data_IF_212454010504
#
_entry.id   IF_212454010504
#
_cell.length_a   1.000
_cell.length_b   1.000
_cell.length_c   1.000
_cell.angle_alpha   90.00
_cell.angle_beta   90.00
_cell.angle_gamma   90.00
#
_symmetry.space_group_name_H-M   'P 1'
#
loop_
_entity.id
_entity.type
_entity.pdbx_description
1 polymer ?
#
# COMPACT_ATOMS: atom_id res chain seq x y z
N UNK A 1 6.26 54.77 8.49
CA UNK A 1 5.69 53.21 8.22
C UNK A 1 6.08 51.89 8.45
N UNK A 2 5.45 51.52 8.92
CA UNK A 2 5.61 50.15 9.69
C UNK A 2 5.67 48.83 8.22
N UNK A 3 6.25 48.26 8.43
CA UNK A 3 6.88 46.97 7.74
C UNK A 3 6.25 46.02 8.22
N UNK A 4 4.95 45.61 7.84
CA UNK A 4 4.63 44.50 8.53
C UNK A 4 5.68 42.90 7.91
N UNK A 5 6.32 42.34 8.70
CA UNK A 5 7.27 41.27 7.78
C UNK A 5 5.97 40.19 8.21
N UNK A 6 5.84 39.49 6.98
CA UNK A 6 4.94 38.80 7.10
C UNK A 6 5.47 37.48 7.21
N UNK A 7 5.95 36.59 8.28
CA UNK A 7 6.05 35.70 8.39
C UNK A 7 5.21 34.73 7.33
N UNK A 8 5.91 34.06 6.28
CA UNK A 8 5.41 32.97 5.65
C UNK A 8 5.70 31.65 6.14
N UNK A 9 4.44 30.97 6.62
CA UNK A 9 5.25 29.59 7.40
C UNK A 9 4.62 28.90 6.51
N UNK A 10 6.24 28.36 6.02
CA UNK A 10 6.02 27.29 4.71
C UNK A 10 6.01 26.04 5.73
N UNK A 11 4.25 25.84 5.48
CA UNK A 11 3.93 24.80 5.15
C UNK A 11 4.82 23.67 4.50
N UNK A 12 5.61 22.89 4.61
CA UNK A 12 5.80 21.71 4.02
C UNK A 12 4.79 20.52 3.90
N UNK A 13 4.31 20.59 2.62
CA UNK A 13 3.12 20.13 2.00
C UNK A 13 3.85 18.22 1.93
N UNK A 14 3.14 17.49 3.26
CA UNK A 14 4.30 16.02 3.22
C UNK A 14 3.59 15.56 2.00
N UNK A 15 4.59 15.24 1.24
CA UNK A 15 4.20 14.52 -0.19
C UNK A 15 3.46 13.17 0.24
N UNK A 16 2.01 13.43 -0.13
CA UNK A 16 1.10 12.24 0.32
C UNK A 16 1.44 10.93 0.05
N UNK A 17 1.11 10.02 0.99
CA UNK A 17 0.90 8.78 0.41
C UNK A 17 0.25 8.05 -0.69
N UNK A 18 0.93 7.51 -1.21
CA UNK A 18 1.05 7.23 -3.12
C UNK A 18 0.18 6.34 -3.21
N UNK A 19 -1.33 6.55 -2.79
CA UNK A 19 -2.21 6.09 -2.96
C UNK A 19 -3.86 6.77 -2.75
N UNK A 20 -4.43 7.35 -3.22
CA UNK A 20 -5.61 8.17 -3.27
C UNK A 20 -6.97 6.76 -2.71
N UNK A 21 -7.74 7.38 -1.93
CA UNK A 21 -8.69 6.90 -1.41
C UNK A 21 -9.69 7.07 -2.96
N UNK A 22 -10.68 5.91 -2.55
CA UNK A 22 -11.37 5.06 -4.27
C UNK A 22 -11.03 3.97 -4.53
N UNK A 23 -11.60 3.53 -6.08
CA UNK A 23 -11.56 2.34 -6.42
C UNK A 23 -10.41 2.21 -7.16
N UNK A 24 -9.31 1.33 -7.70
CA UNK A 24 -8.90 1.18 -8.30
C UNK A 24 -9.27 -0.16 -9.32
N UNK A 25 -8.71 -0.47 -10.74
CA UNK A 25 -9.48 -1.08 -11.51
C UNK A 25 -8.64 -1.52 -12.26
N UNK A 26 -8.27 -2.99 -13.12
CA UNK A 26 -7.48 -3.13 -13.66
C UNK A 26 -7.88 -4.48 -14.45
N UNK A 27 -6.92 -5.55 -14.99
CA UNK A 27 -6.96 -6.76 -15.29
C UNK A 27 -6.51 -7.74 -14.66
N UNK A 28 -7.22 -8.99 -14.55
CA UNK A 28 -6.64 -10.27 -14.10
C UNK A 28 -5.24 -10.91 -15.00
N UNK A 29 -4.69 -12.12 -14.60
CA UNK A 29 -3.55 -12.88 -15.84
C UNK A 29 -4.12 -13.32 -17.01
N UNK A 30 -5.90 -13.51 -16.57
CA UNK A 30 -6.77 -14.08 -17.74
C UNK A 30 -7.61 -12.99 -18.38
N UNK A 31 -7.19 -11.59 -17.88
CA UNK A 31 -7.84 -10.49 -19.09
C UNK A 31 -9.18 -10.17 -18.34
N UNK A 32 -9.68 -10.61 -17.01
CA UNK A 32 -10.86 -10.06 -16.09
C UNK A 32 -11.12 -9.19 -15.51
N UNK A 33 -11.78 -7.92 -16.28
CA UNK A 33 -11.70 -7.00 -14.77
C UNK A 33 -11.75 -7.45 -13.44
N UNK A 34 -10.78 -7.09 -12.82
CA UNK A 34 -10.63 -7.06 -11.15
C UNK A 34 -10.89 -5.65 -10.39
N UNK A 35 -10.45 -5.54 -9.22
CA UNK A 35 -11.06 -4.23 -8.82
C UNK A 35 -10.43 -4.37 -7.07
N UNK A 36 -9.90 -3.02 -6.73
CA UNK A 36 -10.39 -2.74 -5.35
C UNK A 36 -10.74 -1.43 -4.73
N UNK A 37 -10.79 -0.94 -3.36
CA UNK A 37 -11.15 0.16 -2.66
C UNK A 37 -10.24 0.39 -1.79
N UNK A 38 -9.55 1.45 -1.58
CA UNK A 38 -8.86 2.33 -1.04
C UNK A 38 -10.33 2.98 0.14
N UNK A 39 -10.16 2.44 1.29
CA UNK A 39 -11.13 2.90 2.46
C UNK A 39 -10.52 4.04 3.06
N UNK A 40 -9.04 3.44 3.94
CA UNK A 40 -8.52 4.95 4.29
C UNK A 40 -6.90 4.87 4.15
N UNK A 41 -6.51 5.76 4.62
CA UNK A 41 -4.78 5.90 4.21
C UNK A 41 -4.23 7.27 5.45
N UNK A 42 -3.42 7.05 6.07
CA UNK A 42 -2.57 7.95 7.18
C UNK A 42 -1.44 7.07 7.84
N UNK A 43 -0.94 7.59 8.19
CA UNK A 43 0.18 7.30 9.55
C UNK A 43 -0.17 6.54 10.86
N UNK A 44 0.58 5.79 11.13
CA UNK A 44 0.24 5.44 12.62
C UNK A 44 0.96 6.24 13.48
N UNK A 45 0.15 6.50 14.42
CA UNK A 45 0.71 7.44 16.06
C UNK A 45 0.61 8.69 15.29
N UNK A 46 -0.29 8.93 14.26
CA UNK A 46 0.00 10.37 13.71
C UNK A 46 1.25 10.87 13.38
N UNK A 47 2.40 9.90 12.88
CA UNK A 47 3.63 9.99 12.76
C UNK A 47 4.24 9.95 11.37
N UNK A 48 4.00 11.00 10.12
CA UNK A 48 4.49 11.23 9.19
C UNK A 48 5.98 10.58 8.65
N UNK A 49 6.03 9.31 8.58
CA UNK A 49 7.19 8.25 8.50
C UNK A 49 6.98 7.64 7.35
N UNK A 50 7.20 7.31 6.54
CA UNK A 50 6.96 5.52 5.81
C UNK A 50 6.92 4.67 6.37
N UNK A 51 7.39 4.27 7.67
CA UNK A 51 7.40 2.94 8.22
C UNK A 51 6.03 3.06 8.84
N UNK A 52 5.57 4.23 9.11
CA UNK A 52 4.42 4.20 9.74
C UNK A 52 3.18 4.41 8.83
N UNK A 53 3.16 4.48 7.70
CA UNK A 53 2.18 4.77 6.37
C UNK A 53 0.99 3.34 6.83
N UNK A 54 -0.35 3.74 6.51
CA UNK A 54 -0.81 2.32 6.66
C UNK A 54 -2.23 3.03 5.62
N UNK A 55 -2.51 2.16 4.81
CA UNK A 55 -3.44 2.02 3.75
C UNK A 55 -4.56 0.61 4.42
N UNK A 56 -5.60 0.90 4.43
CA UNK A 56 -6.92 0.05 4.62
C UNK A 56 -7.43 -0.01 2.98
N UNK A 57 -7.32 -0.90 2.83
CA UNK A 57 -8.12 -1.61 1.33
C UNK A 57 -9.30 -2.83 1.56
N UNK A 58 -10.09 -2.83 0.53
CA UNK A 58 -11.36 -3.87 0.78
C UNK A 58 -11.07 -4.31 -0.55
N UNK A 59 -11.04 -5.59 -0.55
CA UNK A 59 -10.98 -6.33 -1.88
C UNK A 59 -11.58 -7.81 -1.58
N UNK A 60 -12.32 -8.33 -2.61
CA UNK A 60 -13.40 -9.54 -2.72
C UNK A 60 -14.27 -9.33 -0.94
N UNK A 61 -14.71 -8.28 -0.61
CA UNK A 61 -15.52 -7.73 0.19
C UNK A 61 -14.66 -8.19 1.94
N UNK A 62 -12.98 -8.45 1.29
CA UNK A 62 -12.35 -8.13 2.69
C UNK A 62 -11.62 -7.23 3.05
N UNK A 63 -11.31 -6.74 4.36
CA UNK A 63 -10.89 -5.74 4.69
C UNK A 63 -9.32 -5.84 5.00
N UNK A 64 -8.02 -4.97 4.43
CA UNK A 64 -6.37 -5.72 4.87
C UNK A 64 -5.89 -3.99 4.89
N UNK A 65 -5.45 -4.18 6.11
CA UNK A 65 -4.23 -3.15 6.19
C UNK A 65 -3.24 -3.26 5.43
N UNK A 66 -2.42 -2.10 4.82
CA UNK A 66 -1.25 -2.71 4.06
C UNK A 66 -0.27 -1.87 5.02
N UNK A 67 1.00 -1.45 4.63
CA UNK A 67 2.17 -1.00 4.85
C UNK A 67 3.42 -0.76 4.58
N UNK A 68 4.19 -0.12 4.39
CA UNK A 68 5.15 -0.76 3.69
C UNK A 68 6.42 -1.84 4.37
N UNK A 69 6.81 -3.05 3.89
CA UNK A 69 7.64 -4.10 4.72
C UNK A 69 9.04 -2.98 5.31
N UNK A 70 9.39 -3.29 6.59
CA UNK A 70 10.84 -2.63 7.63
C UNK A 70 11.67 -3.44 6.73
N UNK A 71 12.88 -2.72 6.65
CA UNK A 71 14.28 -3.39 6.19
C UNK A 71 14.61 -3.17 7.53
N UNK A 72 15.49 -3.96 8.27
CA UNK A 72 16.54 -3.87 9.14
C UNK A 72 17.77 -4.24 9.00
N UNK A 73 18.70 -3.58 8.84
CA UNK A 73 20.27 -4.29 8.68
C UNK A 73 20.94 -3.89 10.79
N UNK A 74 21.22 -5.00 10.93
CA UNK A 74 21.82 -4.87 12.02
C UNK A 74 23.30 -4.60 12.25
N UNK A 75 24.06 -5.12 11.49
CA UNK A 75 25.55 -4.97 11.54
C UNK A 75 25.52 -3.51 10.99
N UNK A 76 25.09 -2.67 10.25
CA UNK A 76 24.87 -1.45 9.32
C UNK A 76 24.16 -0.34 10.85
N UNK A 77 23.85 -0.51 11.56
CA UNK A 77 22.53 -0.05 12.70
C UNK A 77 21.53 0.50 11.69
N UNK A 78 20.88 0.13 10.25
CA UNK A 78 20.25 0.79 9.90
C UNK A 78 18.71 0.03 10.04
N UNK A 79 18.08 1.23 9.72
CA UNK A 79 16.57 1.00 9.70
C UNK A 79 15.65 1.43 7.89
N UNK A 80 15.25 0.88 7.43
CA UNK A 80 14.83 1.41 6.19
C UNK A 80 13.36 0.71 6.09
N UNK A 81 12.87 0.72 4.37
CA UNK A 81 11.79 0.49 4.38
C UNK A 81 11.97 0.13 2.65
N UNK A 82 11.06 -1.05 2.36
CA UNK A 82 10.68 -1.30 1.26
C UNK A 82 9.73 -0.42 -0.07
N UNK A 83 10.55 0.38 -0.81
CA UNK A 83 10.03 1.91 -1.14
C UNK A 83 8.60 1.99 -1.97
N UNK A 84 9.10 0.52 -2.55
CA UNK A 84 7.90 0.00 -3.97
C UNK A 84 6.83 -1.04 -3.53
N UNK A 85 6.64 -1.72 -2.28
CA UNK A 85 5.46 -2.45 -1.77
C UNK A 85 4.79 -2.07 -0.52
N UNK A 86 3.55 -1.91 -0.65
CA UNK A 86 2.70 -1.93 0.20
C UNK A 86 2.22 -3.06 0.60
N UNK A 87 2.34 -4.00 1.87
CA UNK A 87 1.90 -5.59 2.40
C UNK A 87 1.53 -5.23 3.37
N UNK A 88 0.32 -6.40 3.28
CA UNK A 88 -0.59 -6.22 4.36
C UNK A 88 -0.42 -8.32 4.63
N UNK A 89 -0.94 -8.48 5.95
CA UNK A 89 -1.08 -10.23 6.28
C UNK A 89 -1.93 -10.23 7.40
N UNK A 90 -2.65 -11.53 7.21
CA UNK A 90 -3.69 -11.63 7.88
C UNK A 90 -3.80 -12.80 8.37
N UNK A 91 -4.31 -13.18 9.46
CA UNK A 91 -4.63 -14.45 9.91
C UNK A 91 -5.92 -15.15 9.11
N UNK A 92 -6.26 -16.49 9.38
CA UNK A 92 -7.68 -16.62 8.80
C UNK A 92 -7.74 -18.78 9.63
N UNK A 93 -8.60 -19.16 9.47
CA UNK A 93 -8.91 -20.16 9.85
C UNK A 93 -8.12 -21.40 9.64
N UNK A 94 -7.33 -21.22 8.15
CA UNK A 94 -6.76 -22.64 7.89
C UNK A 94 -5.41 -21.83 7.74
N UNK A 95 -4.94 -20.72 7.62
CA UNK A 95 -3.80 -20.55 7.68
C UNK A 95 -3.56 -18.73 7.03
N UNK A 96 -2.84 -18.39 5.88
CA UNK A 96 -2.38 -16.57 6.00
C UNK A 96 -3.27 -15.97 4.97
N UNK A 97 -3.71 -15.30 4.81
CA UNK A 97 -4.33 -14.13 3.36
C UNK A 97 -3.32 -13.11 3.41
N UNK A 98 -2.65 -12.84 2.29
CA UNK A 98 -1.52 -11.58 2.07
C UNK A 98 -2.31 -10.63 0.80
N UNK A 99 -2.17 -9.67 0.83
CA UNK A 99 -2.23 -8.54 0.05
C UNK A 99 -0.37 -8.00 -0.28
N UNK A 100 -0.34 -7.68 -1.77
CA UNK A 100 0.86 -6.77 -1.93
C UNK A 100 0.95 -6.24 -3.21
N UNK A 101 0.76 -4.62 -2.82
CA UNK A 101 0.15 -3.79 -3.60
C UNK A 101 1.44 -3.72 -3.97
N UNK A 102 2.03 -3.30 -5.28
CA UNK A 102 3.40 -2.61 -5.83
C UNK A 102 3.29 -1.38 -6.44
N UNK A 103 3.73 -0.18 -6.00
CA UNK A 103 3.79 0.87 -6.38
C UNK A 103 4.97 1.60 -7.42
N UNK A 104 4.85 2.31 -8.57
CA UNK A 104 5.49 3.21 -9.54
C UNK A 104 5.85 4.07 -9.06
N UNK A 105 7.30 4.12 -9.25
CA UNK A 105 7.63 5.86 -9.10
C UNK A 105 8.43 6.64 -10.30
N UNK A 106 7.90 5.72 -11.58
CA UNK A 106 8.31 6.35 -12.83
C UNK A 106 8.02 8.05 -13.05
N UNK A 107 8.71 9.16 -13.29
CA UNK A 107 8.40 10.26 -14.08
C UNK A 107 7.62 9.94 -14.56
N UNK A 108 6.49 10.90 -14.06
CA UNK A 108 5.16 10.94 -14.34
C UNK A 108 3.99 9.78 -13.93
N UNK A 109 4.48 9.06 -13.24
CA UNK A 109 3.26 8.12 -12.61
C UNK A 109 3.84 7.68 -11.21
N UNK A 110 3.64 8.19 -10.65
CA UNK A 110 3.35 7.44 -8.89
C UNK A 110 1.91 7.24 -8.25
N UNK A 111 1.95 5.93 -8.49
CA UNK A 111 0.48 5.01 -7.78
C UNK A 111 1.03 3.64 -8.20
N UNK A 112 -0.46 3.13 -7.49
CA UNK A 112 -0.18 1.98 -7.64
C UNK A 112 -0.51 0.95 -8.98
N UNK A 113 0.25 -0.63 -9.31
CA UNK A 113 0.85 -0.63 -10.75
C UNK A 113 -0.39 -2.28 -10.69
N UNK A 114 0.31 -3.08 -9.58
CA UNK A 114 -0.22 -4.32 -9.46
C UNK A 114 -0.42 -5.07 -7.81
N UNK A 115 -1.99 -5.06 -7.48
CA UNK A 115 -2.46 -5.90 -6.60
C UNK A 115 -2.15 -7.52 -7.13
N UNK A 116 -1.05 -7.94 -6.24
CA UNK A 116 -1.31 -9.40 -5.89
C UNK A 116 -1.79 -9.68 -4.20
N UNK A 117 -3.25 -10.55 -4.36
CA UNK A 117 -3.18 -11.80 -3.41
C UNK A 117 -3.02 -13.14 -3.34
N UNK A 118 -2.44 -12.99 -2.04
CA UNK A 118 -1.93 -14.78 -1.29
C UNK A 118 -3.05 -15.48 -0.74
N UNK A 119 -3.45 -16.49 -1.07
CA UNK A 119 -3.79 -17.01 0.22
C UNK A 119 -3.17 -18.75 0.47
N UNK A 120 -2.75 -18.73 1.41
CA UNK A 120 -1.67 -19.81 1.95
C UNK A 120 -2.36 -20.95 2.95
N UNK A 121 -2.93 -21.88 2.64
CA UNK A 121 -3.51 -23.10 3.39
C UNK A 121 -2.12 -23.89 4.14
N UNK A 122 -2.11 -23.94 5.08
CA UNK A 122 -1.28 -24.59 6.04
C UNK A 122 -1.83 -26.27 6.23
N UNK A 123 -2.84 -26.37 6.09
CA UNK A 123 -3.30 -27.40 6.15
C UNK A 123 -3.42 -28.56 4.95
N UNK A 124 -3.62 -27.63 3.67
CA UNK A 124 -3.27 -28.42 2.43
C UNK A 124 -3.16 -26.97 1.51
N UNK A 125 -1.96 -27.43 1.37
CA UNK A 125 -0.92 -26.65 0.48
C UNK A 125 -1.47 -26.30 -1.03
N UNK A 126 -1.86 -27.96 -1.25
CA UNK A 126 -2.80 -27.72 -3.04
C UNK A 126 -4.07 -27.03 -3.13
N UNK A 127 -4.70 -26.64 -1.86
CA UNK A 127 -5.70 -25.23 -1.74
C UNK A 127 -5.23 -23.85 -1.79
N UNK A 128 -3.98 -23.54 -1.68
CA UNK A 128 -2.83 -22.05 -1.89
C UNK A 128 -3.54 -21.79 -2.91
N UNK A 129 -3.36 -20.96 -3.26
CA UNK A 129 -4.28 -19.55 -4.67
C UNK A 129 -2.91 -18.48 -4.70
N UNK A 130 -2.80 -18.05 -5.94
CA UNK A 130 -2.20 -16.52 -5.83
C UNK A 130 -3.04 -15.78 -6.79
N UNK A 131 -3.68 -14.65 -6.97
CA UNK A 131 -4.65 -13.70 -7.97
C UNK A 131 -3.83 -12.39 -7.97
N UNK A 132 -3.73 -12.28 -9.18
CA UNK A 132 -2.82 -10.73 -9.93
C UNK A 132 -3.73 -9.65 -10.01
N UNK A 133 -4.02 -8.47 -10.16
CA UNK A 133 -4.89 -7.46 -10.72
C UNK A 133 -3.38 -6.52 -11.26
N UNK A 134 -3.43 -6.12 -12.18
CA UNK A 134 -2.33 -5.60 -13.47
C UNK A 134 -2.67 -3.90 -14.09
N UNK A 135 -2.05 -3.49 -14.71
CA UNK A 135 -3.10 -2.30 -15.11
C UNK A 135 -3.90 -1.01 -14.42
N UNK A 136 -3.50 -1.20 -12.88
CA UNK A 136 -4.35 -0.45 -11.96
C UNK A 136 -4.33 1.18 -12.25
N UNK A 137 -5.52 1.90 -12.38
CA UNK A 137 -6.08 2.96 -12.60
C UNK A 137 -7.18 3.06 -11.45
N UNK A 138 -6.85 4.44 -11.13
CA UNK A 138 -7.58 5.01 -10.28
C UNK A 138 -9.30 5.83 -10.94
N UNK A 139 -10.04 5.30 -10.14
CA UNK A 139 -11.83 5.96 -10.98
C UNK A 139 -11.84 7.43 -9.86
#
# INVERSE_FOLDING_TARGET
MKFIAILAFFAAIPCFAHLELGEYRGVTEKGEACSFKVLTTGFAYDLAHPLNERATIEVQGTQLQLSHPSQIDIEQNHVGFDHDHLTGVQGTTYGGFAGVLTMSHAPGHHGPTVLTLVRHNYKNAADSSRATCSDLAHQ
#
